data_IF_767764767801
#
_entry.id   IF_767764767801
#
_cell.length_a   1.000
_cell.length_b   1.000
_cell.length_c   1.000
_cell.angle_alpha   90.00
_cell.angle_beta   90.00
_cell.angle_gamma   90.00
#
_symmetry.space_group_name_H-M   'P 1'
#
loop_
_entity.id
_entity.type
_entity.pdbx_description
1 polymer ?
#
# COMPACT_ATOMS: atom_id res chain seq x y z
N UNK A 1 -1.12 -21.17 15.50
CA UNK A 1 -2.07 -20.47 14.65
C UNK A 1 -2.82 -19.59 15.97
N UNK A 2 -2.68 -18.56 15.79
CA UNK A 2 -2.68 -17.14 16.67
C UNK A 2 -4.08 -17.19 17.15
N UNK A 3 -4.53 -16.75 18.43
CA UNK A 3 -5.78 -16.46 18.92
C UNK A 3 -6.41 -15.35 18.13
N UNK A 4 -7.81 -15.29 18.57
CA UNK A 4 -8.91 -13.85 18.48
C UNK A 4 -7.77 -12.76 18.68
N UNK A 5 -7.72 -12.67 20.14
CA UNK A 5 -6.86 -11.77 20.76
C UNK A 5 -5.99 -11.13 20.44
N UNK A 6 -4.70 -12.33 20.19
CA UNK A 6 -3.24 -12.02 19.38
C UNK A 6 -3.47 -11.36 18.13
N UNK A 7 -4.19 -11.82 17.13
CA UNK A 7 -4.51 -11.11 15.95
C UNK A 7 -5.29 -9.71 16.56
N UNK A 8 -6.19 -9.26 17.09
CA UNK A 8 -6.94 -8.11 17.49
C UNK A 8 -5.98 -7.46 18.03
N UNK A 9 -4.99 -7.43 19.10
CA UNK A 9 -3.78 -6.42 19.06
C UNK A 9 -2.75 -6.10 17.76
N UNK A 10 -2.45 -7.28 16.85
CA UNK A 10 -1.53 -7.21 16.13
C UNK A 10 -2.39 -6.23 14.90
N UNK A 11 -3.65 -6.12 14.68
CA UNK A 11 -4.53 -5.23 14.53
C UNK A 11 -4.18 -3.69 14.79
N UNK A 12 -4.60 -3.52 16.02
CA UNK A 12 -4.17 -2.50 16.55
C UNK A 12 -2.78 -2.09 16.41
N UNK A 13 -1.89 -2.81 16.73
CA UNK A 13 -0.25 -2.29 16.49
C UNK A 13 -0.15 -1.32 15.03
N UNK A 14 -0.69 -2.55 13.89
CA UNK A 14 -0.30 -2.30 12.48
C UNK A 14 -1.13 -0.98 12.26
N UNK A 15 -2.18 -0.40 12.75
CA UNK A 15 -3.02 0.58 12.75
C UNK A 15 -2.07 1.93 13.10
N UNK A 16 -1.77 1.72 14.23
CA UNK A 16 -1.34 2.32 15.23
C UNK A 16 0.12 3.01 14.60
N UNK A 17 1.19 2.05 13.73
CA UNK A 17 2.50 1.99 13.05
C UNK A 17 1.87 2.95 11.86
N UNK A 18 0.76 2.41 10.85
CA UNK A 18 0.51 2.90 9.91
C UNK A 18 -0.04 4.51 9.98
N UNK A 19 -0.69 5.40 11.03
CA UNK A 19 -0.94 6.34 11.16
C UNK A 19 0.10 7.20 11.79
N UNK A 20 0.94 6.89 12.23
CA UNK A 20 2.96 7.16 12.49
C UNK A 20 3.17 7.17 11.83
N UNK A 21 3.20 5.94 10.53
CA UNK A 21 3.90 7.01 9.16
C UNK A 21 3.13 7.08 8.30
N UNK A 22 2.18 7.44 7.97
CA UNK A 22 1.07 8.39 7.50
C UNK A 22 1.61 9.91 8.08
N UNK A 23 2.22 10.37 9.21
CA UNK A 23 1.81 11.25 9.70
C UNK A 23 3.80 11.58 9.69
N UNK A 24 4.32 11.17 9.70
CA UNK A 24 5.80 10.97 9.57
C UNK A 24 6.40 11.08 7.46
N UNK A 25 5.54 10.64 6.75
CA UNK A 25 5.64 10.72 5.35
C UNK A 25 6.20 9.87 5.35
N UNK A 26 6.42 8.59 6.14
CA UNK A 26 7.83 7.46 5.78
C UNK A 26 7.43 5.92 6.61
N UNK A 27 6.45 5.67 4.91
CA UNK A 27 5.69 4.43 5.14
C UNK A 27 7.10 2.89 5.50
N UNK A 28 8.32 2.94 5.72
CA UNK A 28 9.85 2.04 5.71
C UNK A 28 9.80 1.65 6.91
N UNK A 29 9.25 2.12 8.40
CA UNK A 29 9.51 1.35 9.32
C UNK A 29 8.40 0.49 9.41
N UNK A 30 7.41 0.40 8.63
CA UNK A 30 6.80 -0.90 8.68
C UNK A 30 6.88 -2.16 7.98
N UNK A 31 8.01 -2.00 7.16
CA UNK A 31 8.43 -3.21 6.52
C UNK A 31 9.28 -4.19 8.38
N UNK A 32 9.12 -3.24 9.15
CA UNK A 32 9.58 -4.57 10.53
C UNK A 32 8.68 -5.55 10.67
N UNK A 33 7.22 -5.37 10.12
CA UNK A 33 6.08 -5.86 10.64
C UNK A 33 6.65 -7.39 9.65
N UNK A 34 7.27 -7.63 9.08
CA UNK A 34 7.43 -8.66 7.77
C UNK A 34 8.51 -9.49 8.18
N UNK A 35 8.10 -10.88 7.74
CA UNK A 35 9.05 -11.88 7.68
C UNK A 35 10.25 -11.73 6.45
N UNK A 36 11.58 -12.10 6.68
CA UNK A 36 12.68 -11.65 6.05
C UNK A 36 12.14 -11.84 4.29
N UNK A 37 11.34 -13.03 3.89
CA UNK A 37 10.68 -13.81 2.32
C UNK A 37 9.77 -13.08 2.44
N UNK A 38 9.25 -12.25 3.28
CA UNK A 38 7.32 -11.69 3.05
C UNK A 38 7.67 -11.75 1.62
N UNK A 39 5.97 -11.75 1.12
CA UNK A 39 5.79 -10.83 -0.55
C UNK A 39 5.05 -9.91 -0.40
N UNK A 40 4.75 -8.59 -0.74
CA UNK A 40 4.02 -7.70 -1.04
C UNK A 40 3.54 -7.70 -2.45
N UNK A 41 2.47 -7.46 -2.97
CA UNK A 41 1.54 -7.10 -4.15
C UNK A 41 0.79 -6.85 -4.87
N UNK A 42 0.07 -6.05 -5.54
CA UNK A 42 -1.32 -5.87 -6.18
C UNK A 42 -1.11 -5.59 -7.62
N UNK A 43 -2.41 -5.52 -8.35
CA UNK A 43 -2.31 -5.13 -9.66
C UNK A 43 -2.51 -3.96 -9.88
N UNK A 44 -2.33 -3.65 -11.13
CA UNK A 44 -2.38 -2.12 -11.94
C UNK A 44 -3.18 -2.38 -13.20
N UNK A 45 -4.42 -2.81 -12.95
CA UNK A 45 -5.11 -2.69 -14.35
C UNK A 45 -5.01 -3.73 -14.83
N UNK A 46 -5.15 -3.66 -16.00
CA UNK A 46 -5.47 -4.83 -17.31
C UNK A 46 -3.93 -5.04 -17.70
N UNK A 47 -2.78 -4.61 -17.09
CA UNK A 47 -1.27 -4.66 -18.03
C UNK A 47 -0.07 -5.12 -17.14
N UNK A 48 -0.34 -4.98 -15.63
CA UNK A 48 0.79 -5.29 -14.79
C UNK A 48 0.44 -5.47 -13.42
N UNK A 49 1.30 -6.11 -12.81
CA UNK A 49 1.53 -6.53 -11.28
C UNK A 49 2.73 -6.03 -10.60
N UNK A 50 2.72 -5.45 -9.49
CA UNK A 50 3.58 -5.19 -8.84
C UNK A 50 3.39 -6.54 -7.82
N UNK A 51 4.64 -6.64 -7.51
CA UNK A 51 5.15 -7.64 -6.41
C UNK A 51 7.01 -7.47 -5.68
N UNK A 52 7.18 -7.28 -4.60
CA UNK A 52 8.42 -6.97 -4.06
C UNK A 52 8.69 -8.40 -3.52
N UNK A 53 9.65 -8.70 -3.02
CA UNK A 53 10.11 -10.46 -2.64
C UNK A 53 11.51 -9.96 -1.73
N UNK A 54 10.45 -10.18 -0.20
CA UNK A 54 11.47 -10.45 0.82
C UNK A 54 11.16 -8.79 1.21
N UNK A 55 11.56 -8.57 2.77
CA UNK A 55 11.39 -7.73 3.59
C UNK A 55 12.01 -6.09 2.99
N UNK A 56 13.34 -6.27 1.86
CA UNK A 56 14.27 -5.16 1.91
C UNK A 56 13.83 -4.96 1.09
N UNK A 57 13.20 -5.31 -0.44
CA UNK A 57 12.34 -5.18 -1.30
C UNK A 57 11.40 -4.25 -1.45
N UNK A 58 10.79 -4.66 -0.11
CA UNK A 58 8.95 -4.37 0.28
C UNK A 58 9.44 -3.11 0.83
N UNK A 59 10.31 -2.82 2.00
CA UNK A 59 10.73 -1.26 2.44
C UNK A 59 11.23 -0.41 1.54
N UNK A 60 11.99 -0.94 0.64
CA UNK A 60 12.64 0.29 -0.60
C UNK A 60 11.66 0.43 -1.33
N UNK A 61 10.80 -0.43 -1.69
CA UNK A 61 9.90 -0.19 -3.17
C UNK A 61 8.07 0.20 -2.70
N UNK A 62 7.97 -1.13 -2.23
CA UNK A 62 6.61 -1.16 -1.38
C UNK A 62 6.47 0.24 -0.85
N UNK A 63 6.75 0.26 0.03
CA UNK A 63 6.74 1.49 0.98
C UNK A 63 7.47 2.58 1.20
N UNK A 64 8.78 1.97 0.18
CA UNK A 64 9.49 2.93 -0.29
C UNK A 64 9.33 4.47 -1.39
N UNK A 65 10.02 3.82 -2.63
CA UNK A 65 9.37 4.50 -3.80
C UNK A 65 8.35 4.47 -4.46
N UNK A 66 7.11 3.31 -3.97
CA UNK A 66 5.39 3.32 -3.94
C UNK A 66 4.81 4.57 -3.43
N UNK A 67 5.31 5.06 -2.59
CA UNK A 67 4.81 5.52 -1.32
C UNK A 67 4.93 7.32 -1.32
N UNK A 68 6.51 7.23 -2.18
CA UNK A 68 6.83 8.78 -2.69
C UNK A 68 5.82 9.57 -3.43
N UNK A 69 5.87 10.64 -2.57
CA UNK A 69 4.68 11.71 -3.72
C UNK A 69 3.24 11.56 -2.91
N UNK A 70 3.20 10.71 -2.03
CA UNK A 70 2.03 10.84 -1.49
C UNK A 70 1.71 10.71 0.45
N UNK A 71 2.96 11.94 0.18
CA UNK A 71 3.03 12.53 2.12
C UNK A 71 1.60 12.95 2.58
N UNK A 72 1.19 13.65 1.51
CA UNK A 72 -0.10 13.87 1.88
C UNK A 72 -1.47 13.30 1.81
N UNK A 73 -1.16 12.27 1.44
CA UNK A 73 -2.36 11.18 1.49
C UNK A 73 -2.27 10.47 2.55
N UNK A 74 -3.78 10.05 3.27
CA UNK A 74 -4.18 9.10 3.90
C UNK A 74 -5.04 7.83 3.85
N UNK A 75 -4.71 6.56 4.36
CA UNK A 75 -5.49 5.70 4.56
C UNK A 75 -6.33 5.47 5.26
N UNK A 76 -7.36 6.18 5.56
CA UNK A 76 -8.13 5.53 6.36
C UNK A 76 -8.83 4.34 6.60
N UNK A 77 -8.43 3.69 7.82
CA UNK A 77 -9.31 2.01 7.96
C UNK A 77 -10.90 2.36 8.36
N UNK A 78 -11.87 2.16 7.41
CA UNK A 78 -12.85 1.47 7.85
C UNK A 78 -13.60 0.35 8.40
N UNK A 79 -12.83 -0.33 8.09
CA UNK A 79 -13.15 -1.93 8.92
C UNK A 79 -11.72 -2.74 8.64
N UNK A 80 -11.90 -3.83 9.45
CA UNK A 80 -11.00 -4.63 9.58
C UNK A 80 -11.57 -6.15 10.05
N UNK A 81 -11.23 -7.14 9.06
CA UNK A 81 -11.66 -8.43 9.49
C UNK A 81 -10.51 -9.33 9.78
N UNK A 82 -10.95 -10.16 10.74
CA UNK A 82 -9.74 -11.38 11.01
C UNK A 82 -10.67 -12.79 10.62
N UNK A 83 -9.63 -13.37 10.39
CA UNK A 83 -10.39 -15.15 10.24
C UNK A 83 -8.80 -15.73 10.91
N UNK A 84 -9.08 -15.93 12.59
CA UNK A 84 -8.15 -16.88 12.86
C UNK A 84 -7.95 -18.20 12.65
N UNK A 85 -8.74 -18.87 11.84
CA UNK A 85 -8.06 -20.00 11.32
C UNK A 85 -7.75 -20.03 10.64
N UNK A 86 -7.19 -18.83 9.87
CA UNK A 86 -6.30 -18.87 8.37
C UNK A 86 -5.22 -17.91 9.11
N UNK A 87 -4.96 -17.27 10.54
CA UNK A 87 -3.79 -16.18 10.12
C UNK A 87 -4.01 -14.97 9.52
N UNK A 88 -4.87 -14.64 9.10
CA UNK A 88 -5.60 -13.80 7.57
C UNK A 88 -6.48 -12.62 8.42
N UNK A 89 -5.49 -11.70 7.98
CA UNK A 89 -6.38 -9.82 8.03
C UNK A 89 -6.49 -9.41 7.01
N UNK A 90 -8.09 -8.63 6.84
CA UNK A 90 -8.37 -8.07 5.70
C UNK A 90 -8.56 -6.40 6.16
N UNK A 91 -7.69 -5.38 6.30
CA UNK A 91 -8.07 -3.83 6.47
C UNK A 91 -9.12 -3.62 5.45
N UNK A 92 -9.87 -2.79 5.15
CA UNK A 92 -10.31 -2.10 4.17
C UNK A 92 -10.24 -0.27 4.69
N UNK A 93 -9.90 0.32 3.55
CA UNK A 93 -9.68 1.59 3.92
C UNK A 93 -9.68 2.54 2.81
N UNK A 94 -10.35 3.88 3.05
CA UNK A 94 -10.54 4.88 2.19
C UNK A 94 -8.97 5.31 1.41
N UNK A 95 -8.69 6.02 0.09
CA UNK A 95 -7.71 6.92 0.48
C UNK A 95 -8.37 8.19 0.36
N UNK A 96 -7.68 9.46 1.00
CA UNK A 96 -8.12 10.63 0.67
C UNK A 96 -6.55 11.50 0.85
N UNK A 97 -6.51 12.72 -0.20
CA UNK A 97 -5.35 13.75 -0.64
C UNK A 97 -5.95 14.44 0.44
N UNK A 98 -4.88 14.97 0.98
CA UNK A 98 -5.15 16.30 1.94
C UNK A 98 -4.29 17.32 1.11
N UNK A 99 -5.44 18.44 0.88
CA UNK A 99 -4.39 19.79 0.13
C UNK A 99 -3.97 20.84 0.33
N UNK A 100 -3.23 21.53 0.26
CA UNK A 100 -2.72 22.75 0.67
C UNK A 100 -3.49 23.87 1.12
N UNK A 101 -4.41 24.26 0.68
CA UNK A 101 -6.21 24.69 0.84
C UNK A 101 -6.78 24.36 2.20
N UNK A 102 -6.04 23.08 2.92
CA UNK A 102 -6.78 22.23 3.80
C UNK A 102 -7.63 22.10 3.42
N UNK A 103 -8.81 21.67 2.15
CA UNK A 103 -9.18 20.73 1.82
C UNK A 103 -9.32 19.05 1.52
N UNK A 104 -9.93 18.31 1.54
CA UNK A 104 -9.75 16.92 1.54
C UNK A 104 -10.79 16.62 -0.05
N UNK A 105 -9.75 15.55 -0.96
CA UNK A 105 -10.34 14.86 -2.12
C UNK A 105 -10.14 13.08 -1.51
N UNK A 106 -11.31 13.14 -1.41
CA UNK A 106 -11.57 11.67 -1.31
C UNK A 106 -12.03 11.03 -2.46
N UNK A 107 -10.75 9.80 -3.12
CA UNK A 107 -10.65 9.23 -4.06
C UNK A 107 -12.16 7.81 -4.12
N UNK A 108 -12.79 8.24 -4.63
CA UNK A 108 -14.17 7.86 -4.90
C UNK A 108 -13.53 5.57 -4.71
N UNK A 109 -14.38 4.73 -3.88
CA UNK A 109 -14.14 3.57 -3.82
C UNK A 109 -13.98 3.11 -2.54
N UNK A 110 -13.65 1.73 -2.22
CA UNK A 110 -12.84 1.06 -1.37
C UNK A 110 -11.53 0.74 -1.76
N UNK A 111 -10.48 0.81 -0.95
CA UNK A 111 -9.33 -0.38 -1.19
C UNK A 111 -8.99 -1.06 0.10
N UNK A 112 -8.05 -1.92 -0.54
CA UNK A 112 -7.83 -3.09 1.20
C UNK A 112 -6.74 -3.34 1.21
N UNK A 113 -6.11 -4.14 2.08
CA UNK A 113 -4.92 -4.50 2.52
C UNK A 113 -4.92 -5.95 3.01
N UNK A 114 -4.69 -7.23 2.68
CA UNK A 114 -4.87 -8.41 3.05
C UNK A 114 -3.76 -9.20 3.34
N UNK A 115 -4.12 -9.26 4.57
CA UNK A 115 -2.64 -9.77 4.97
C UNK A 115 -2.68 -11.54 5.83
N UNK A 116 -1.27 -12.02 5.62
CA UNK A 116 -1.58 -13.55 5.72
C UNK A 116 -0.29 -13.12 7.28
N UNK A 117 -0.36 -14.08 8.58
CA UNK A 117 0.54 -13.92 9.12
C UNK A 117 1.23 -15.37 9.81
N UNK A 118 2.50 -15.75 10.14
CA UNK A 118 3.53 -16.21 10.79
C UNK A 118 2.69 -16.87 11.89
N UNK A 119 3.45 -18.17 12.23
CA UNK A 119 3.33 -18.25 13.66
C UNK A 119 3.67 -17.23 15.02
N UNK A 120 4.39 -15.89 14.16
CA UNK A 120 5.42 -15.38 15.25
C UNK A 120 4.76 -14.02 15.03
N UNK A 121 3.46 -13.93 14.08
CA UNK A 121 2.62 -12.82 13.73
C UNK A 121 3.59 -11.77 13.35
N UNK A 122 4.41 -12.27 12.05
CA UNK A 122 5.01 -11.44 10.94
C UNK A 122 4.01 -11.96 9.86
N UNK A 123 4.14 -10.63 8.79
CA UNK A 123 3.35 -10.35 7.82
C UNK A 123 4.41 -11.83 7.05
N UNK A 124 4.14 -12.69 6.26
CA UNK A 124 3.89 -13.94 5.84
C UNK A 124 4.01 -13.24 3.94
N UNK A 125 2.88 -12.89 3.77
CA UNK A 125 2.72 -11.78 2.46
C UNK A 125 1.26 -10.91 2.72
N UNK A 126 1.29 -9.71 1.90
CA UNK A 126 0.26 -8.75 1.90
C UNK A 126 0.00 -8.33 0.50
N UNK A 127 -1.13 -8.42 0.53
CA UNK A 127 -2.18 -8.64 -0.80
C UNK A 127 -2.99 -6.54 -1.15
N UNK A 128 -2.35 -5.98 -1.86
CA UNK A 128 -3.38 -4.85 -1.75
C UNK A 128 -4.71 -4.54 -2.81
N UNK A 129 -5.57 -4.16 -2.64
CA UNK A 129 -6.52 -3.93 -4.08
C UNK A 129 -7.35 -2.28 -3.90
N UNK A 130 -7.48 -1.86 -5.21
CA UNK A 130 -8.21 -0.23 -5.16
C UNK A 130 -8.31 -0.57 -6.38
N UNK A 131 -8.98 0.87 -6.12
CA UNK A 131 -9.71 1.05 -8.57
C UNK A 131 -8.66 1.86 -8.46
N UNK A 132 -7.88 1.34 -9.16
CA UNK A 132 -6.78 1.95 -10.10
C UNK A 132 -7.39 3.23 -11.01
N UNK A 133 -8.84 2.98 -11.51
CA UNK A 133 -9.10 3.68 -12.53
C UNK A 133 -9.16 5.12 -11.72
N UNK A 134 -9.95 5.08 -10.63
CA UNK A 134 -10.35 6.67 -9.99
C UNK A 134 -8.73 6.89 -9.20
N UNK A 135 -7.66 6.28 -9.05
CA UNK A 135 -6.66 6.54 -8.45
C UNK A 135 -5.69 7.49 -9.61
N UNK A 136 -6.22 6.64 -10.96
CA UNK A 136 -5.23 7.66 -12.31
C UNK A 136 -6.39 9.00 -12.26
N UNK A 137 -7.76 9.29 -12.32
CA UNK A 137 -8.26 9.99 -12.56
C UNK A 137 -7.72 11.00 -11.68
N UNK A 138 -7.87 10.77 -10.18
CA UNK A 138 -7.17 11.64 -9.16
C UNK A 138 -6.08 12.01 -9.55
N UNK A 139 -4.84 11.37 -9.46
CA UNK A 139 -3.56 12.03 -10.14
C UNK A 139 -3.47 12.77 -11.34
N UNK A 140 -4.16 12.36 -12.71
CA UNK A 140 -4.70 13.27 -13.96
C UNK A 140 -5.12 14.44 -13.30
N UNK A 141 -6.49 14.79 -12.32
CA UNK A 141 -6.92 15.80 -11.85
C UNK A 141 -5.80 17.01 -11.04
N UNK A 142 -4.43 16.17 -10.63
CA UNK A 142 -3.95 17.03 -9.46
C UNK A 142 -2.75 17.65 -10.54
N UNK A 143 -2.52 16.82 -11.77
CA UNK A 143 -1.69 17.57 -13.10
C UNK A 143 -2.19 19.02 -13.53
N UNK A 144 -3.44 18.46 -13.68
CA UNK A 144 -4.08 19.76 -14.88
C UNK A 144 -4.44 20.97 -13.47
N UNK A 145 -4.71 20.67 -12.25
CA UNK A 145 -4.79 21.96 -11.25
C UNK A 145 -3.56 22.71 -11.11
N UNK A 146 -1.95 21.57 -11.60
CA UNK A 146 -0.71 22.16 -11.06
C UNK A 146 -0.46 22.31 -9.24
N UNK A 147 -1.36 21.28 -8.81
CA UNK A 147 -1.23 21.56 -7.43
C UNK A 147 -0.03 19.82 -6.76
N UNK A 148 0.84 19.90 -7.65
CA UNK A 148 1.57 18.57 -7.53
C UNK A 148 3.03 19.09 -6.34
N UNK A 149 3.01 18.19 -6.09
CA UNK A 149 4.33 18.69 -4.70
C UNK A 149 5.44 18.10 -5.44
N UNK A 150 6.81 18.32 -5.17
CA UNK A 150 7.71 18.46 -6.04
C UNK A 150 7.98 16.74 -5.94
N UNK A 151 7.68 16.17 -5.10
CA UNK A 151 8.08 14.46 -5.14
C UNK A 151 6.84 13.74 -5.78
N UNK A 152 5.86 14.47 -6.15
CA UNK A 152 4.83 14.00 -6.62
C UNK A 152 4.78 14.12 -8.25
N UNK A 153 5.34 15.42 -8.72
CA UNK A 153 5.70 15.83 -10.19
C UNK A 153 6.99 14.68 -10.21
N UNK A 154 7.89 14.50 -9.44
CA UNK A 154 8.84 13.58 -9.92
C UNK A 154 8.77 12.35 -10.54
N UNK A 155 7.52 11.68 -9.51
CA UNK A 155 6.70 10.46 -9.64
C UNK A 155 5.88 10.58 -11.38
N UNK A 156 5.60 11.00 -11.01
CA UNK A 156 4.84 11.25 -12.95
C UNK A 156 5.46 11.43 -13.66
N UNK A 157 6.32 11.93 -13.64
CA UNK A 157 7.77 12.56 -14.81
C UNK A 157 9.04 11.04 -14.96
N UNK A 158 8.59 10.20 -14.10
CA UNK A 158 9.65 8.94 -13.81
C UNK A 158 8.41 7.89 -14.64
N UNK A 159 7.12 7.45 -14.46
CA UNK A 159 5.94 6.85 -14.86
C UNK A 159 5.85 7.58 -16.61
N UNK A 160 5.75 8.56 -16.77
CA UNK A 160 5.71 8.93 -18.06
C UNK A 160 6.70 8.97 -19.10
N UNK A 161 8.28 8.63 -18.32
CA UNK A 161 9.50 8.12 -18.77
C UNK A 161 9.56 6.90 -19.40
N UNK A 162 8.42 6.02 -19.12
CA UNK A 162 8.65 4.46 -19.37
C UNK A 162 9.87 4.17 -18.27
N UNK A 163 10.12 4.10 -17.39
CA UNK A 163 10.73 4.18 -16.70
C UNK A 163 10.31 2.51 -15.83
N UNK A 164 11.19 1.49 -15.97
CA UNK A 164 10.84 0.39 -15.15
C UNK A 164 11.20 -0.08 -13.84
N UNK A 165 10.02 0.20 -13.02
CA UNK A 165 10.27 0.52 -11.79
C UNK A 165 10.53 -0.75 -11.38
N UNK A 166 11.09 -1.46 -10.28
CA UNK A 166 11.52 -2.27 -9.72
C UNK A 166 10.12 -2.81 -9.25
N UNK A 167 9.86 -4.03 -9.03
CA UNK A 167 8.71 -4.96 -8.47
C UNK A 167 7.76 -4.83 -9.80
N UNK A 168 8.13 -4.30 -11.00
CA UNK A 168 6.67 -4.14 -12.07
C UNK A 168 6.76 -5.44 -13.10
N UNK A 169 6.00 -5.94 -12.91
CA UNK A 169 5.94 -7.24 -13.95
C UNK A 169 4.80 -6.49 -15.05
N UNK A 170 4.36 -7.64 -16.22
CA UNK A 170 3.68 -7.89 -17.13
C UNK A 170 2.64 -8.69 -16.32
N UNK A 171 1.84 -8.62 -16.81
CA UNK A 171 0.25 -9.39 -15.77
C UNK A 171 0.62 -10.87 -16.43
N UNK A 172 0.25 -11.22 -15.16
CA UNK A 172 0.46 -12.67 -14.54
C UNK A 172 2.13 -13.40 -14.64
N UNK A 173 2.78 -12.31 -14.95
CA UNK A 173 4.71 -12.50 -15.25
C UNK A 173 5.40 -12.17 -14.13
N UNK A 174 4.74 -12.42 -12.42
CA UNK A 174 5.17 -11.65 -10.96
C UNK A 174 5.58 -13.38 -10.60
N UNK A 175 7.22 -12.79 -10.26
CA UNK A 175 8.02 -14.10 -9.40
C UNK A 175 6.77 -15.14 -8.54
N UNK A 176 5.70 -14.41 -8.11
CA UNK A 176 4.98 -15.27 -6.69
C UNK A 176 3.69 -14.37 -7.72
N UNK A 177 2.79 -15.48 -7.45
CA UNK A 177 1.05 -15.30 -7.77
C UNK A 177 0.27 -14.56 -6.70
N UNK A 178 -0.20 -13.11 -7.00
CA UNK A 178 -0.68 -12.11 -6.50
C UNK A 178 -2.22 -12.92 -5.81
N UNK A 179 -2.67 -14.03 -6.65
CA UNK A 179 -3.74 -15.00 -5.96
C UNK A 179 -3.49 -16.24 -6.13
#
# INVERSE_FOLDING_TARGET
MASREELEAWSDRWLKANQEAEKAGDWKPLADFYTEDATYGWNIGPKEDVMCVGRDEIRDVALGLEMEGLENWVYEYQRVLIDEKQNEIVGFWKQIANKSDGSKDEIYGIGGSWFRLNDDLLIEWQRDFFDFGHVQKAFLKLIESGDLTPTMQKRIERSLAGEKLPGYYPLGEAPVKIW
#
